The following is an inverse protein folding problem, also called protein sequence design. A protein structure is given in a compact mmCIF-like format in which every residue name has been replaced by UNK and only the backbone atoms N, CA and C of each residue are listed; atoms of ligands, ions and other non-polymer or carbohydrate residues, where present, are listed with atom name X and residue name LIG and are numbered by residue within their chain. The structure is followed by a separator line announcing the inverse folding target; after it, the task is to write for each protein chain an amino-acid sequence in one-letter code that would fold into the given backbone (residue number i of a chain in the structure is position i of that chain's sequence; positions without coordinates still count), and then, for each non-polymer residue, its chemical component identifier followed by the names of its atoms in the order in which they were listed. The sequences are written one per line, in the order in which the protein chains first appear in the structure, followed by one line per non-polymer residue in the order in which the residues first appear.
data_IF_330729137221
#
_entry.id   IF_330729137221
#
_cell.length_a   1.000
_cell.length_b   1.000
_cell.length_c   1.000
_cell.angle_alpha   90.00
_cell.angle_beta   90.00
_cell.angle_gamma   90.00
#
_symmetry.space_group_name_H-M   'P 1'
#
loop_
_entity.id
_entity.type
_entity.pdbx_description
1 polymer ?
#
# COMPACT_ATOMS: atom_id res chain seq x y z
N UNK A 1 24.62 51.38 39.56
CA UNK A 1 22.82 50.84 39.87
C UNK A 1 22.69 50.46 38.28
N UNK A 2 22.63 51.67 37.65
CA UNK A 2 21.92 51.23 35.89
C UNK A 2 22.32 50.10 34.75
N UNK A 3 23.87 50.47 34.87
CA UNK A 3 24.59 49.45 34.44
C UNK A 3 24.73 48.05 34.69
N UNK A 4 24.55 47.77 35.86
CA UNK A 4 24.10 46.22 36.10
C UNK A 4 22.69 45.35 35.91
N UNK A 5 22.29 46.44 35.70
CA UNK A 5 20.92 45.90 35.15
C UNK A 5 20.47 45.78 33.56
N UNK A 6 21.47 46.92 32.46
CA UNK A 6 21.52 46.94 31.32
C UNK A 6 22.16 45.56 30.90
N UNK A 7 23.21 44.99 31.61
CA UNK A 7 23.91 44.07 31.82
C UNK A 7 23.41 42.39 31.97
N UNK A 8 22.36 42.62 32.94
CA UNK A 8 21.33 41.67 32.81
C UNK A 8 20.54 41.32 31.96
N UNK A 9 19.99 42.84 31.33
CA UNK A 9 18.97 42.49 30.52
C UNK A 9 19.44 42.14 29.02
N UNK A 10 20.85 42.77 28.70
CA UNK A 10 21.70 42.24 27.79
C UNK A 10 22.17 40.38 27.65
N UNK A 11 22.66 39.96 28.80
CA UNK A 11 22.43 38.75 29.26
C UNK A 11 20.98 37.81 28.79
N UNK A 12 20.17 38.31 29.28
CA UNK A 12 18.74 37.74 28.91
C UNK A 12 18.26 38.19 27.67
N UNK A 13 18.72 38.64 26.74
CA UNK A 13 18.47 38.44 25.70
C UNK A 13 19.46 37.53 25.03
N UNK A 14 20.49 38.13 24.83
CA UNK A 14 21.38 36.38 24.72
C UNK A 14 21.11 35.28 24.83
N UNK A 15 21.00 35.06 26.09
CA UNK A 15 20.25 33.59 26.08
C UNK A 15 19.05 33.36 25.23
N UNK A 16 17.82 34.12 24.95
CA UNK A 16 16.72 34.06 24.32
C UNK A 16 17.01 33.56 22.94
N UNK A 17 18.31 34.61 22.39
CA UNK A 17 18.79 34.38 20.87
C UNK A 17 19.48 33.11 20.65
N UNK A 18 20.17 32.44 22.04
CA UNK A 18 20.68 31.14 22.00
C UNK A 18 20.11 30.09 21.45
N UNK A 19 18.53 30.10 22.25
CA UNK A 19 17.60 29.66 22.51
C UNK A 19 16.77 29.08 21.06
N UNK A 20 16.21 30.76 20.48
CA UNK A 20 16.03 30.88 19.17
C UNK A 20 16.76 30.04 18.17
N UNK A 21 18.63 29.75 18.21
CA UNK A 21 18.94 29.09 17.58
C UNK A 21 18.76 27.70 17.36
N UNK A 22 19.12 27.25 18.78
CA UNK A 22 18.73 26.49 18.71
C UNK A 22 17.88 25.57 18.21
N UNK A 23 16.34 26.35 18.80
CA UNK A 23 15.14 25.90 17.78
C UNK A 23 15.75 25.33 16.17
N UNK A 24 16.26 26.54 15.61
CA UNK A 24 16.06 26.84 14.19
C UNK A 24 17.22 25.87 13.63
N UNK A 25 18.33 25.42 14.61
CA UNK A 25 18.85 24.22 14.31
C UNK A 25 18.28 22.58 14.28
N UNK A 26 17.30 23.11 14.76
CA UNK A 26 16.21 21.55 15.23
C UNK A 26 15.50 21.20 13.77
N UNK A 27 14.88 22.81 13.42
CA UNK A 27 13.85 22.78 12.50
C UNK A 27 15.12 22.60 11.08
N UNK A 28 15.84 23.15 11.05
CA UNK A 28 16.78 22.50 9.78
C UNK A 28 16.88 20.79 9.65
N UNK A 29 17.27 20.08 10.71
CA UNK A 29 17.81 18.70 10.60
C UNK A 29 16.48 18.20 10.48
N UNK A 30 14.66 18.64 11.13
CA UNK A 30 14.06 18.14 10.30
C UNK A 30 13.70 18.12 9.10
N UNK A 31 14.09 19.52 8.47
CA UNK A 31 13.78 18.85 7.09
C UNK A 31 14.63 18.70 6.07
N UNK A 32 15.73 18.32 6.81
CA UNK A 32 16.83 17.67 6.17
C UNK A 32 16.33 16.01 6.21
N UNK A 33 15.55 15.36 7.79
CA UNK A 33 15.25 14.45 7.08
C UNK A 33 14.03 14.18 6.57
N UNK A 34 13.09 15.22 6.87
CA UNK A 34 11.93 15.27 5.60
C UNK A 34 12.52 15.17 3.75
N UNK A 35 13.10 16.26 3.47
CA UNK A 35 14.02 16.19 2.44
C UNK A 35 14.46 14.82 1.72
N UNK A 36 15.09 14.30 2.76
CA UNK A 36 16.07 12.90 2.96
C UNK A 36 14.74 11.68 2.50
N UNK A 37 13.68 11.84 3.51
CA UNK A 37 12.38 10.59 2.81
C UNK A 37 11.98 10.84 2.16
N UNK A 38 12.03 12.26 1.11
CA UNK A 38 11.19 12.68 0.26
C UNK A 38 11.99 12.16 -0.90
N UNK A 39 13.21 12.46 -0.99
CA UNK A 39 14.66 11.91 -1.63
C UNK A 39 14.64 10.48 -2.00
N UNK A 40 14.37 9.91 -0.96
CA UNK A 40 14.26 7.91 -0.80
C UNK A 40 13.10 7.67 -1.78
N UNK A 41 12.03 8.36 -1.49
CA UNK A 41 10.63 8.12 -2.13
C UNK A 41 10.78 8.83 -3.47
N UNK A 42 11.20 9.60 -3.73
CA UNK A 42 11.40 9.95 -5.21
C UNK A 42 12.39 9.06 -6.14
N UNK A 43 13.12 8.28 -5.49
CA UNK A 43 14.37 7.78 -5.45
C UNK A 43 14.46 6.14 -5.87
N UNK A 44 12.70 5.76 -5.61
CA UNK A 44 12.70 4.23 -5.46
C UNK A 44 13.18 3.69 -6.93
N UNK A 45 14.41 3.09 -7.09
CA UNK A 45 15.20 2.34 -7.11
C UNK A 45 14.96 2.25 -8.88
N UNK A 46 14.46 2.80 -9.87
CA UNK A 46 14.75 2.75 -11.42
C UNK A 46 14.41 4.01 -11.99
N UNK A 47 14.99 4.77 -12.90
CA UNK A 47 15.30 5.66 -13.79
C UNK A 47 14.39 6.97 -13.71
N UNK A 48 14.71 7.82 -13.88
CA UNK A 48 13.96 8.97 -14.88
C UNK A 48 12.88 9.07 -14.64
N UNK A 49 12.38 9.98 -14.01
CA UNK A 49 10.82 10.57 -14.07
C UNK A 49 9.51 10.10 -14.85
N UNK A 50 9.42 8.92 -14.73
CA UNK A 50 8.42 8.18 -15.63
C UNK A 50 7.26 8.56 -14.72
N UNK A 51 6.34 9.37 -15.36
CA UNK A 51 4.89 9.19 -14.27
C UNK A 51 4.36 8.13 -13.91
N UNK A 52 3.75 7.92 -12.70
CA UNK A 52 3.60 6.80 -12.10
C UNK A 52 2.26 5.72 -12.76
N UNK A 53 1.68 6.97 -13.79
CA UNK A 53 0.41 5.94 -14.49
C UNK A 53 0.90 5.21 -15.88
N UNK A 54 2.17 6.24 -16.08
CA UNK A 54 2.91 5.08 -17.07
C UNK A 54 3.96 4.22 -16.73
N UNK A 55 4.00 4.02 -15.34
CA UNK A 55 4.83 2.78 -14.69
C UNK A 55 3.69 1.70 -14.46
N UNK A 56 2.48 2.28 -13.80
CA UNK A 56 1.56 1.23 -13.65
C UNK A 56 1.05 1.05 -14.90
N UNK A 57 0.64 1.49 -16.19
CA UNK A 57 0.57 0.93 -17.46
C UNK A 57 1.20 0.15 -18.14
N UNK A 58 2.66 0.17 -18.03
CA UNK A 58 3.69 -0.46 -18.23
C UNK A 58 3.45 -1.76 -17.85
N UNK A 59 3.03 -2.01 -16.31
CA UNK A 59 3.00 -2.91 -15.68
C UNK A 59 1.70 -3.33 -15.96
N UNK A 60 0.64 -3.06 -16.36
CA UNK A 60 -0.26 -3.55 -16.74
C UNK A 60 -0.65 -4.50 -18.12
N UNK A 61 0.11 -3.99 -19.14
CA UNK A 61 0.72 -3.93 -20.34
C UNK A 61 1.54 -5.78 -20.20
N UNK A 62 2.80 -5.47 -19.54
CA UNK A 62 3.52 -6.54 -19.05
C UNK A 62 2.57 -7.87 -18.79
N UNK A 63 1.82 -7.31 -17.78
CA UNK A 63 0.86 -8.61 -16.89
C UNK A 63 -0.11 -9.51 -17.77
N UNK A 64 -1.01 -8.43 -18.73
CA UNK A 64 -1.71 -9.14 -20.22
C UNK A 64 -0.65 -10.25 -20.84
N UNK A 65 0.48 -9.67 -21.01
CA UNK A 65 1.29 -10.38 -22.13
C UNK A 65 1.52 -11.56 -21.60
N UNK A 66 1.86 -11.88 -19.83
CA UNK A 66 2.40 -12.83 -19.15
C UNK A 66 1.08 -13.77 -19.04
N UNK A 67 0.32 -13.18 -18.87
CA UNK A 67 -1.33 -14.02 -18.57
C UNK A 67 -1.76 -14.45 -19.69
N UNK A 68 -1.65 -14.09 -21.40
CA UNK A 68 -1.73 -14.65 -22.72
C UNK A 68 -0.84 -15.85 -22.66
N UNK A 69 0.49 -16.03 -22.47
CA UNK A 69 1.39 -16.92 -22.84
C UNK A 69 1.46 -17.57 -21.49
N UNK A 70 0.84 -17.75 -20.55
CA UNK A 70 0.27 -18.43 -19.25
C UNK A 70 -0.48 -19.47 -19.93
N UNK A 71 -1.59 -18.99 -19.85
CA UNK A 71 -3.16 -19.56 -20.18
C UNK A 71 -2.85 -20.60 -21.58
N UNK A 72 -2.10 -19.59 -22.71
CA UNK A 72 -2.06 -20.52 -23.85
C UNK A 72 -0.98 -21.65 -23.80
N UNK A 73 0.01 -21.78 -22.99
CA UNK A 73 0.65 -23.16 -22.96
C UNK A 73 -0.23 -24.00 -21.75
N UNK A 74 -1.28 -23.86 -21.81
CA UNK A 74 -2.20 -25.51 -21.18
C UNK A 74 -2.39 -26.34 -21.62
N UNK A 75 -2.47 -27.75 -21.65
CA UNK A 75 -3.10 -28.83 -22.16
C UNK A 75 -4.56 -28.87 -22.29
N UNK A 76 -5.22 -28.88 -23.50
CA UNK A 76 -6.70 -28.94 -23.56
C UNK A 76 -7.77 -29.95 -22.50
N UNK A 77 -7.28 -30.69 -22.04
CA UNK A 77 -7.81 -31.35 -20.67
C UNK A 77 -7.92 -30.46 -19.55
N UNK A 78 -7.26 -29.35 -19.33
CA UNK A 78 -7.21 -28.41 -18.19
C UNK A 78 -7.80 -27.36 -18.36
N UNK A 79 -8.48 -26.60 -19.72
CA UNK A 79 -9.16 -25.48 -19.82
C UNK A 79 -10.73 -25.48 -18.67
N UNK A 80 -10.99 -26.38 -18.29
CA UNK A 80 -12.20 -26.98 -17.23
C UNK A 80 -11.31 -26.32 -15.85
N UNK A 81 -10.76 -27.25 -14.96
CA UNK A 81 -9.85 -26.73 -14.26
C UNK A 81 -9.39 -25.41 -14.15
N UNK A 82 -8.59 -24.93 -15.35
CA UNK A 82 -8.02 -23.64 -15.07
C UNK A 82 -9.14 -22.86 -15.23
N UNK A 83 -10.45 -23.00 -15.62
CA UNK A 83 -11.96 -21.74 -15.33
C UNK A 83 -11.80 -21.68 -14.05
N UNK A 84 -11.87 -23.03 -13.20
CA UNK A 84 -11.99 -22.94 -11.90
C UNK A 84 -10.73 -21.93 -10.92
N UNK A 85 -9.47 -22.31 -11.43
CA UNK A 85 -8.39 -21.75 -10.93
C UNK A 85 -8.27 -20.29 -10.83
N UNK A 86 -9.08 -19.82 -12.08
CA UNK A 86 -8.89 -18.23 -12.57
C UNK A 86 -10.02 -17.54 -11.67
N UNK A 87 -11.35 -18.53 -11.51
CA UNK A 87 -12.18 -17.82 -10.82
C UNK A 87 -11.59 -17.58 -8.75
N UNK A 88 -10.99 -18.71 -8.73
CA UNK A 88 -9.85 -18.05 -7.55
C UNK A 88 -9.49 -17.36 -7.27
N UNK A 89 -8.10 -16.87 -8.50
CA UNK A 89 -7.35 -16.05 -8.45
C UNK A 89 -7.95 -14.97 -8.81
N UNK A 90 -9.07 -14.32 -9.12
CA UNK A 90 -9.91 -13.53 -9.69
C UNK A 90 -10.24 -12.45 -7.91
N UNK A 91 -10.18 -13.54 -6.81
CA UNK A 91 -10.42 -13.28 -5.13
C UNK A 91 -9.18 -12.18 -4.88
N UNK A 92 -8.37 -11.57 -5.59
CA UNK A 92 -7.66 -10.44 -5.14
C UNK A 92 -8.21 -9.37 -4.76
N UNK A 93 -9.36 -9.36 -5.15
CA UNK A 93 -10.18 -7.57 -4.60
C UNK A 93 -10.36 -8.39 -2.99
N UNK A 94 -9.71 -9.15 -2.63
CA UNK A 94 -10.10 -9.24 -0.92
C UNK A 94 -8.61 -8.41 -0.39
N UNK A 95 -7.82 -7.79 -0.58
CA UNK A 95 -6.66 -6.87 -0.67
C UNK A 95 -7.46 -5.60 -0.93
N UNK A 96 -8.41 -5.56 -1.28
CA UNK A 96 -9.14 -4.19 -1.12
C UNK A 96 -10.22 -4.16 -0.55
N UNK A 97 -10.66 -5.14 -0.10
CA UNK A 97 -12.06 -5.21 0.89
C UNK A 97 -10.84 -4.75 1.87
N UNK A 98 -10.19 -5.60 2.47
CA UNK A 98 -9.24 -5.42 3.97
C UNK A 98 -8.89 -3.98 3.91
N UNK A 99 -8.50 -3.25 3.33
CA UNK A 99 -8.33 -1.50 2.99
C UNK A 99 -9.27 -1.00 3.52
N UNK A 100 -10.60 -1.54 2.82
CA UNK A 100 -11.54 -0.53 3.25
C UNK A 100 -12.20 -0.93 4.66
N UNK A 101 -12.21 -2.04 4.79
CA UNK A 101 -12.20 -2.20 6.17
C UNK A 101 -11.17 -1.48 7.53
N UNK A 102 -9.91 -1.81 7.10
CA UNK A 102 -9.25 -1.56 7.88
C UNK A 102 -8.18 -0.19 8.24
N UNK A 103 -8.71 0.87 7.36
CA UNK A 103 -8.31 2.20 7.34
C UNK A 103 -8.72 2.79 8.58
N UNK A 104 -9.80 2.33 9.26
CA UNK A 104 -9.57 3.44 11.29
C UNK A 104 -9.10 2.90 12.01
N UNK A 105 -7.81 2.19 11.90
CA UNK A 105 -7.12 1.63 13.02
C UNK A 105 -6.07 3.39 13.13
N UNK A 106 -5.96 4.07 12.34
CA UNK A 106 -5.35 5.46 12.02
C UNK A 106 -5.66 6.66 12.19
N UNK A 107 -7.42 6.63 11.79
CA UNK A 107 -7.75 8.03 11.48
C UNK A 107 -9.06 8.46 12.29
N UNK A 108 -9.11 9.79 12.90
CA UNK A 108 -10.17 9.53 13.57
C UNK A 108 -11.79 9.82 12.70
N UNK A 109 -12.56 9.11 13.38
CA UNK A 109 -14.23 9.13 12.68
C UNK A 109 -14.55 10.34 12.30
N UNK A 110 -14.55 10.49 10.63
CA UNK A 110 -15.63 11.29 9.99
C UNK A 110 -16.92 10.76 9.34
N UNK A 111 -17.46 11.54 9.31
CA UNK A 111 -19.03 11.49 8.80
C UNK A 111 -19.05 10.86 7.53
N UNK A 112 -19.24 9.67 7.89
CA UNK A 112 -19.17 8.31 6.56
C UNK A 112 -18.55 6.99 6.31
N UNK A 113 -17.35 6.93 7.03
CA UNK A 113 -16.56 6.26 7.44
C UNK A 113 -17.09 4.45 7.89
N UNK A 114 -18.33 4.84 8.43
CA UNK A 114 -18.96 3.76 8.74
C UNK A 114 -19.72 2.34 7.59
N UNK A 115 -20.25 3.48 6.48
CA UNK A 115 -20.68 3.09 5.12
C UNK A 115 -19.87 2.14 4.66
N UNK A 116 -18.45 2.80 4.31
CA UNK A 116 -17.03 2.49 4.13
C UNK A 116 -16.79 0.78 4.92
N UNK A 117 -16.81 0.79 5.92
CA UNK A 117 -16.42 -0.10 6.43
C UNK A 117 -17.53 -1.73 6.79
N UNK A 118 -19.05 -0.95 6.52
CA UNK A 118 -19.69 -2.26 6.18
C UNK A 118 -19.97 -3.08 5.19
N UNK A 119 -19.50 -1.89 3.89
CA UNK A 119 -19.69 -2.31 2.40
C UNK A 119 -17.96 -3.54 2.03
N UNK A 120 -16.67 -2.87 3.15
CA UNK A 120 -15.99 -3.71 3.21
C UNK A 120 -16.17 -4.99 3.58
N UNK A 121 -16.42 -4.67 5.18
CA UNK A 121 -16.74 -6.13 5.76
C UNK A 121 -17.58 -7.06 4.71
N UNK A 122 -18.62 -6.19 3.92
CA UNK A 122 -19.68 -7.42 2.93
C UNK A 122 -18.73 -8.23 1.80
N UNK A 123 -17.96 -7.15 0.88
CA UNK A 123 -16.66 -7.54 0.46
C UNK A 123 -15.62 -8.44 0.29
N UNK A 124 -15.24 -8.39 1.98
CA UNK A 124 -14.31 -9.34 2.61
C UNK A 124 -15.11 -10.93 2.40
N UNK A 125 -16.47 -11.00 3.21
CA UNK A 125 -16.51 -11.79 3.09
C UNK A 125 -17.32 -12.77 1.63
N UNK A 126 -17.77 -11.84 0.94
CA UNK A 126 -17.68 -12.29 -0.29
C UNK A 126 -16.47 -12.71 -1.15
N UNK A 127 -15.59 -12.68 -0.72
CA UNK A 127 -14.40 -12.38 -1.47
C UNK A 127 -13.75 -13.59 -0.51
N UNK A 128 -13.98 -14.45 0.57
CA UNK A 128 -13.72 -15.46 1.16
C UNK A 128 -14.12 -16.74 0.64
N UNK A 129 -15.97 -15.99 0.15
CA UNK A 129 -16.55 -17.25 -0.59
C UNK A 129 -15.88 -17.82 -1.88
N UNK A 130 -15.52 -16.19 -2.75
CA UNK A 130 -14.61 -16.81 -3.90
C UNK A 130 -13.46 -17.78 -4.02
N UNK A 131 -12.68 -16.95 -2.57
CA UNK A 131 -11.15 -18.33 -2.68
C UNK A 131 -11.37 -19.56 -2.09
N UNK A 132 -12.27 -20.02 -1.50
CA UNK A 132 -12.96 -21.26 -0.58
C UNK A 132 -13.57 -22.12 -1.60
N UNK A 133 -14.34 -21.74 -2.57
CA UNK A 133 -15.02 -22.16 -3.53
C UNK A 133 -14.34 -22.31 -4.65
N UNK A 134 -13.68 -21.63 -4.92
CA UNK A 134 -12.87 -21.85 -6.29
C UNK A 134 -11.74 -22.92 -5.78
N UNK A 135 -11.01 -22.88 -4.68
CA UNK A 135 -9.86 -23.79 -4.77
C UNK A 135 -10.77 -25.32 -4.46
N UNK A 136 -12.20 -25.32 -3.63
CA UNK A 136 -12.68 -26.80 -3.26
C UNK A 136 -13.14 -27.33 -4.43
N UNK A 137 -13.54 -26.48 -5.33
CA UNK A 137 -13.90 -26.66 -6.65
C UNK A 137 -12.96 -27.50 -7.71
N UNK A 138 -11.81 -26.21 -7.80
CA UNK A 138 -10.60 -26.94 -8.62
C UNK A 138 -10.08 -27.95 -7.72
N UNK A 139 -9.78 -28.31 -6.54
CA UNK A 139 -9.37 -29.72 -5.79
C UNK A 139 -9.95 -30.67 -6.50
N UNK A 140 -11.53 -30.90 -5.92
CA UNK A 140 -12.55 -31.87 -7.12
C UNK A 140 -12.18 -32.32 -8.55
N UNK A 141 -12.25 -31.05 -9.06
CA UNK A 141 -11.31 -31.35 -10.61
C UNK A 141 -9.87 -31.79 -10.92
N UNK A 142 -9.35 -31.80 -10.45
CA UNK A 142 -8.09 -32.09 -10.32
C UNK A 142 -7.93 -33.47 -9.58
N UNK A 143 -8.42 -33.58 -8.64
CA UNK A 143 -8.88 -34.87 -8.54
C UNK A 143 -9.26 -36.22 -8.81
N UNK A 144 -9.95 -35.99 -10.04
CA UNK A 144 -10.61 -36.52 -11.19
C UNK A 144 -9.34 -37.13 -11.79
N UNK A 145 -8.54 -36.48 -12.12
CA UNK A 145 -7.28 -36.61 -13.16
C UNK A 145 -6.20 -37.36 -12.15
N UNK A 146 -5.81 -37.91 -11.19
CA UNK A 146 -5.62 -38.94 -10.20
C UNK A 146 -5.46 -39.83 -10.44
N UNK A 147 -4.78 -40.97 -11.02
CA UNK A 147 -4.74 -42.45 -11.41
C UNK A 147 -5.43 -43.01 -10.24
N UNK A 148 -6.45 -43.61 -9.87
CA UNK A 148 -6.38 -44.83 -8.95
C UNK A 148 -5.30 -45.58 -8.56
N UNK A 149 -4.26 -45.29 -7.93
CA UNK A 149 -3.85 -46.46 -7.35
C UNK A 149 -4.48 -47.19 -6.18
#
# INVERSE_FOLDING_TARGET
MTDSVQQLLEKAQAAAENAQQMAQQAQHYSDQIAQTAAVISAHGLGGEMIDPIIFRLAIFVLAVFVGYYVVWSVTPALHTPLMSVTNAISSVIVVGALLSTGVEISTPPQDGENWARWLGFIALILACVNIFGGFLVTERMLAMYKKKG
#
